data_IF_624008696972
#
_entry.id   IF_624008696972
#
_cell.length_a   1.000
_cell.length_b   1.000
_cell.length_c   1.000
_cell.angle_alpha   90.00
_cell.angle_beta   90.00
_cell.angle_gamma   90.00
#
_symmetry.space_group_name_H-M   'P 1'
#
loop_
_entity.id
_entity.type
_entity.pdbx_description
1 polymer ?
#
# COMPACT_ATOMS: atom_id res chain seq x y z
N UNK A 1 0.18 8.93 -4.45
CA UNK A 1 0.42 8.56 -3.09
C UNK A 1 0.32 6.99 -3.27
N UNK A 2 -1.38 6.95 -3.50
CA UNK A 2 -1.53 4.96 -4.05
C UNK A 2 -0.33 4.54 -4.65
N UNK A 3 -0.22 5.33 -5.90
CA UNK A 3 0.97 4.57 -6.52
C UNK A 3 2.25 4.22 -6.19
N UNK A 4 2.95 4.94 -5.50
CA UNK A 4 4.21 5.11 -4.40
C UNK A 4 3.84 4.05 -3.80
N UNK A 5 3.03 3.16 -3.24
CA UNK A 5 2.50 2.30 -1.83
C UNK A 5 3.00 1.37 -2.76
N UNK A 6 1.77 1.29 -3.29
CA UNK A 6 2.07 -0.11 -4.68
C UNK A 6 3.39 -0.29 -5.40
N UNK A 7 3.87 0.46 -5.98
CA UNK A 7 5.03 0.61 -6.34
C UNK A 7 6.42 0.29 -5.13
N UNK A 8 6.35 0.59 -4.21
CA UNK A 8 7.43 0.51 -3.14
C UNK A 8 6.72 -1.34 -2.66
N UNK A 9 5.69 -1.79 -2.47
CA UNK A 9 5.81 -2.91 -2.23
C UNK A 9 5.91 -3.74 -3.46
N UNK A 10 5.46 -3.14 -4.70
CA UNK A 10 6.00 -4.19 -5.94
C UNK A 10 7.75 -4.08 -5.84
N UNK A 11 8.30 -3.73 -5.82
CA UNK A 11 9.79 -3.20 -5.59
C UNK A 11 10.72 -4.34 -4.57
N UNK A 12 10.02 -3.99 -3.47
CA UNK A 12 10.23 -4.96 -2.44
C UNK A 12 10.36 -6.15 -2.20
N UNK A 13 8.82 -6.43 -2.65
CA UNK A 13 8.62 -8.04 -2.66
C UNK A 13 7.58 -8.18 -3.90
N UNK A 14 8.04 -8.70 -4.94
CA UNK A 14 7.81 -8.66 -6.68
C UNK A 14 6.61 -9.87 -6.59
N UNK A 15 5.27 -9.58 -6.81
CA UNK A 15 4.25 -10.51 -7.11
C UNK A 15 4.74 -11.60 -8.65
N UNK A 16 3.74 -12.84 -8.43
CA UNK A 16 4.13 -13.17 -9.67
C UNK A 16 3.05 -13.09 -10.42
N UNK A 17 1.96 -12.31 -10.47
CA UNK A 17 0.92 -11.57 -11.29
C UNK A 17 0.76 -10.06 -10.53
N UNK A 18 0.35 -9.37 -11.67
CA UNK A 18 -0.15 -7.83 -10.76
C UNK A 18 -0.97 -8.19 -9.92
N UNK A 19 -1.91 -8.61 -9.98
CA UNK A 19 -3.39 -8.93 -8.80
C UNK A 19 -2.78 -9.78 -8.19
N UNK A 20 -2.18 -10.35 -7.49
CA UNK A 20 -1.45 -11.42 -6.25
C UNK A 20 -2.01 -10.44 -5.62
N UNK A 21 -1.47 -9.25 -4.85
CA UNK A 21 -1.86 -8.67 -3.64
C UNK A 21 -3.47 -7.77 -3.58
N UNK A 22 -3.64 -7.41 -5.04
CA UNK A 22 -5.49 -7.04 -5.02
C UNK A 22 -6.09 -7.77 -4.10
N UNK A 23 -7.18 -7.01 -3.61
CA UNK A 23 -8.19 -7.34 -2.95
C UNK A 23 -9.26 -8.08 -4.23
N UNK A 24 -9.79 -9.01 -3.69
CA UNK A 24 -10.94 -9.72 -4.14
C UNK A 24 -12.17 -8.73 -4.25
N UNK A 25 -13.43 -8.86 -4.87
CA UNK A 25 -13.04 -10.16 -6.09
C UNK A 25 -12.44 -9.74 -7.29
N UNK A 26 -11.60 -8.45 -7.59
CA UNK A 26 -10.37 -7.94 -8.69
C UNK A 26 -9.22 -8.74 -8.57
N UNK A 27 -8.53 -9.08 -7.75
CA UNK A 27 -7.26 -9.47 -7.79
C UNK A 27 -7.63 -10.90 -6.61
N UNK A 28 -6.23 -11.61 -5.93
CA UNK A 28 -6.70 -12.75 -5.43
C UNK A 28 -6.30 -12.78 -4.03
N UNK A 29 -5.82 -11.25 -3.36
CA UNK A 29 -5.83 -10.60 -1.86
C UNK A 29 -4.63 -11.51 -1.52
N UNK A 30 -3.72 -11.93 -2.05
CA UNK A 30 -2.28 -12.64 -0.96
C UNK A 30 -1.95 -11.91 -0.41
N UNK A 31 -1.85 -12.93 1.09
CA UNK A 31 -0.89 -11.98 2.26
C UNK A 31 0.96 -11.07 1.40
N UNK A 32 1.05 -10.06 1.90
CA UNK A 32 2.46 -9.60 1.74
C UNK A 32 3.19 -10.34 2.68
N UNK A 33 4.63 -10.72 2.03
CA UNK A 33 5.23 -11.46 3.09
C UNK A 33 5.70 -10.96 4.34
N UNK A 34 6.07 -11.82 5.39
CA UNK A 34 6.07 -11.70 6.57
C UNK A 34 7.82 -11.00 6.83
N UNK A 35 7.96 -10.03 8.34
CA UNK A 35 9.05 -9.55 8.47
C UNK A 35 10.33 -10.20 8.10
N UNK A 36 10.28 -11.73 8.61
CA UNK A 36 11.26 -12.58 8.15
C UNK A 36 11.91 -12.47 6.83
N UNK A 37 11.25 -12.17 5.88
CA UNK A 37 11.59 -12.11 4.56
C UNK A 37 11.71 -10.36 4.12
N UNK A 38 11.71 -9.28 5.22
CA UNK A 38 11.72 -8.07 4.94
C UNK A 38 10.88 -7.05 5.91
N UNK A 39 11.16 -5.58 5.40
CA UNK A 39 10.19 -4.33 6.17
C UNK A 39 10.04 -3.81 4.20
N UNK A 40 8.97 -3.05 4.06
CA UNK A 40 8.58 -2.06 3.04
C UNK A 40 9.90 -0.98 3.40
N UNK A 41 10.62 -0.65 2.31
CA UNK A 41 11.54 0.76 2.71
C UNK A 41 10.32 2.36 2.92
N UNK A 42 11.18 2.65 3.66
CA UNK A 42 10.06 3.80 4.45
C UNK A 42 9.53 4.53 3.17
N UNK A 43 8.49 5.32 3.39
CA UNK A 43 7.76 6.33 2.26
C UNK A 43 7.25 7.31 3.18
N UNK A 44 7.85 8.71 2.64
CA UNK A 44 7.72 9.87 2.87
C UNK A 44 6.71 10.17 2.08
N UNK A 45 5.33 10.92 2.65
CA UNK A 45 4.27 11.55 2.15
C UNK A 45 4.20 13.03 2.24
N UNK A 46 4.24 13.97 1.03
CA UNK A 46 4.25 15.03 1.41
C UNK A 46 2.49 14.95 0.65
N UNK A 47 1.47 15.45 1.47
CA UNK A 47 0.35 15.85 1.15
C UNK A 47 0.14 17.08 0.48
N UNK A 48 -0.13 17.69 -1.09
CA UNK A 48 0.05 18.86 -1.18
C UNK A 48 -2.15 19.59 -1.54
N UNK A 49 -2.86 18.13 -1.21
CA UNK A 49 -4.13 18.93 -0.96
C UNK A 49 -4.81 18.48 -0.06
N UNK A 50 -5.76 19.03 0.90
CA UNK A 50 -6.97 18.13 1.98
C UNK A 50 -7.88 17.48 1.25
N UNK A 51 -7.70 16.11 1.01
CA UNK A 51 -8.49 15.08 0.57
C UNK A 51 -8.74 13.57 0.88
N UNK A 52 -7.87 12.53 0.38
CA UNK A 52 -7.79 11.75 0.32
C UNK A 52 -7.83 10.97 1.65
N UNK A 53 -6.60 11.86 2.32
CA UNK A 53 -5.95 11.14 3.61
C UNK A 53 -5.07 9.73 3.48
N UNK A 54 -4.62 9.75 1.77
CA UNK A 54 -3.61 8.62 1.89
C UNK A 54 -2.75 8.81 2.43
N UNK A 55 -1.70 9.61 2.94
CA UNK A 55 -0.72 9.87 4.19
C UNK A 55 -0.76 8.77 4.91
N UNK A 56 -1.81 8.26 5.70
CA UNK A 56 -2.29 8.11 6.98
C UNK A 56 -3.32 6.78 6.54
N UNK A 57 -3.14 6.55 5.40
CA UNK A 57 -4.10 5.14 5.59
C UNK A 57 -2.92 3.64 5.22
N UNK A 58 -3.11 2.69 5.85
CA UNK A 58 -2.67 1.34 4.90
C UNK A 58 -3.19 1.20 3.77
N UNK A 59 -3.50 1.90 2.78
CA UNK A 59 -4.48 1.21 1.77
C UNK A 59 -4.25 1.87 0.45
N UNK A 60 -3.76 1.12 -0.94
CA UNK A 60 -3.30 1.90 -1.98
C UNK A 60 -4.51 1.51 -2.68
N UNK A 61 -5.49 2.93 -3.48
CA UNK A 61 -6.22 2.39 -4.47
C UNK A 61 -5.68 2.84 -5.77
N UNK A 62 -6.37 1.78 -6.55
CA UNK A 62 -6.19 2.22 -8.24
C UNK A 62 -7.17 1.86 -9.22
N UNK A 63 -7.60 2.53 -10.16
CA UNK A 63 -8.65 1.70 -11.51
C UNK A 63 -8.11 0.85 -12.36
N UNK A 64 -9.05 -0.24 -12.46
CA UNK A 64 -8.96 -1.43 -13.22
C UNK A 64 -9.39 -1.15 -14.76
N UNK A 65 -8.60 -0.40 -15.74
CA UNK A 65 -9.60 0.33 -16.84
C UNK A 65 -10.04 -1.10 -17.87
N UNK A 66 -9.36 -2.32 -17.39
CA UNK A 66 -9.98 -3.61 -18.12
C UNK A 66 -11.33 -3.95 -17.84
N UNK A 67 -11.58 -3.67 -16.67
CA UNK A 67 -12.49 -4.72 -15.46
C UNK A 67 -13.95 -2.98 -15.50
N UNK A 68 -12.85 -2.08 -15.79
CA UNK A 68 -14.02 -0.80 -15.35
C UNK A 68 -13.98 -0.77 -13.42
N UNK A 69 -12.79 -1.42 -13.06
CA UNK A 69 -13.40 -1.37 -11.17
C UNK A 69 -12.27 -0.40 -10.47
N UNK A 70 -12.93 -0.13 -9.88
CA UNK A 70 -11.79 0.76 -8.42
C UNK A 70 -11.32 -0.41 -7.71
N UNK A 71 -10.61 -0.52 -7.21
CA UNK A 71 -9.89 -1.31 -6.20
C UNK A 71 -8.58 -1.44 -5.76
N UNK A 72 -8.04 -2.03 -5.08
CA UNK A 72 -6.37 -1.89 -4.19
C UNK A 72 -6.11 -2.90 -3.73
N UNK A 73 -4.73 -2.56 -2.61
CA UNK A 73 -4.40 -3.39 -1.75
C UNK A 73 -4.69 -3.07 -0.42
N UNK A 74 -4.79 -3.57 0.61
CA UNK A 74 -4.83 -3.23 1.95
C UNK A 74 -3.74 -3.86 2.81
N UNK A 75 -2.62 -2.42 3.59
CA UNK A 75 -2.16 -3.51 4.09
C UNK A 75 -1.38 -2.13 5.01
N UNK A 76 -1.56 -2.81 6.33
CA UNK A 76 -0.97 -1.63 7.14
C UNK A 76 0.72 -1.37 7.29
N UNK A 77 1.22 -1.73 6.93
CA UNK A 77 2.82 -1.13 6.50
C UNK A 77 2.66 -0.18 5.72
N UNK A 78 1.48 0.10 4.97
CA UNK A 78 1.37 1.35 3.88
C UNK A 78 1.56 2.59 4.26
N UNK A 79 0.56 2.49 5.81
CA UNK A 79 0.81 3.83 7.15
C UNK A 79 2.34 3.59 7.14
N UNK A 80 2.58 5.35 7.23
CA UNK A 80 3.81 5.68 7.81
C UNK A 80 3.98 5.01 9.43
N UNK A 81 5.61 4.25 9.37
CA UNK A 81 5.52 3.43 10.41
C UNK A 81 4.80 3.73 12.17
N UNK A 82 4.24 2.94 12.16
CA UNK A 82 4.34 3.08 14.42
C UNK A 82 5.30 2.52 14.74
N UNK A 83 6.45 3.74 14.49
CA UNK A 83 7.08 3.47 15.71
C UNK A 83 7.06 3.42 16.99
N UNK A 84 7.27 1.90 17.40
CA UNK A 84 7.04 1.51 18.54
C UNK A 84 7.83 2.63 19.98
N UNK A 85 6.11 3.06 20.60
CA UNK A 85 6.77 3.98 21.91
C UNK A 85 7.25 5.20 21.48
N UNK A 86 6.90 5.94 20.62
CA UNK A 86 7.03 7.38 19.97
C UNK A 86 6.12 8.09 19.29
N UNK A 87 5.71 9.10 20.25
CA UNK A 87 4.91 10.64 19.44
C UNK A 87 4.89 10.51 18.01
N UNK A 88 3.41 10.59 17.83
CA UNK A 88 2.81 11.25 16.23
C UNK A 88 3.04 13.10 16.51
N UNK A 89 4.59 13.62 16.14
CA UNK A 89 4.60 14.99 15.76
C UNK A 89 4.04 15.11 14.45
N UNK A 90 2.84 15.70 14.86
CA UNK A 90 1.83 16.85 13.80
C UNK A 90 2.38 18.18 13.55
#
# INVERSE_FOLDING_TARGET
MDTAKAANLYAAFPPKGFFDYVNPPVGKGLPVPAISQGSLPPLIAIPTMAGTGSETTGVAIFDDTKTQSKTGIANRRFGTVPTGTGKLYV
#
